data_IF_101150129729
#
_entry.id   IF_101150129729
#
_cell.length_a   1.000
_cell.length_b   1.000
_cell.length_c   1.000
_cell.angle_alpha   90.00
_cell.angle_beta   90.00
_cell.angle_gamma   90.00
#
_symmetry.space_group_name_H-M   'P 1'
#
loop_
_entity.id
_entity.type
_entity.pdbx_description
1 polymer ?
#
# COMPACT_ATOMS: atom_id res chain seq x y z
N UNK A 1 33.32 -13.18 33.50
CA UNK A 1 32.63 -13.30 31.90
C UNK A 1 32.03 -13.59 30.97
N UNK A 2 30.67 -12.46 31.66
CA UNK A 2 29.59 -11.66 31.45
C UNK A 2 29.54 -10.31 30.63
N UNK A 3 30.44 -9.35 30.99
CA UNK A 3 31.23 -8.06 30.70
C UNK A 3 31.51 -8.44 29.15
N UNK A 4 32.46 -9.49 29.03
CA UNK A 4 33.70 -9.99 28.10
C UNK A 4 32.64 -10.27 26.70
N UNK A 5 31.63 -11.22 27.06
CA UNK A 5 30.40 -11.48 25.79
C UNK A 5 29.68 -10.47 25.41
N UNK A 6 29.14 -9.26 26.13
CA UNK A 6 28.32 -8.45 25.85
C UNK A 6 29.08 -7.31 25.42
N UNK A 7 30.63 -7.28 25.75
CA UNK A 7 31.75 -6.40 25.01
C UNK A 7 31.75 -6.78 23.05
N UNK A 8 31.90 -7.97 23.33
CA UNK A 8 32.15 -8.70 21.70
C UNK A 8 30.70 -8.69 21.08
N UNK A 9 30.19 -8.50 21.26
CA UNK A 9 28.34 -8.30 20.51
C UNK A 9 28.51 -6.79 20.53
N UNK A 10 28.44 -6.19 21.92
CA UNK A 10 28.90 -4.56 21.44
C UNK A 10 29.51 -3.89 20.40
N UNK A 11 30.79 -4.62 20.09
CA UNK A 11 32.25 -4.36 19.12
C UNK A 11 31.54 -4.70 17.57
N UNK A 12 31.16 -6.37 17.46
CA UNK A 12 30.62 -6.57 16.39
C UNK A 12 29.66 -5.91 15.78
N UNK A 13 28.57 -5.37 16.82
CA UNK A 13 27.49 -4.31 16.32
C UNK A 13 28.12 -2.71 15.96
N UNK A 14 28.92 -2.50 16.61
CA UNK A 14 29.43 -0.84 16.25
C UNK A 14 30.36 -1.55 15.17
N UNK A 15 31.22 -2.49 14.42
CA UNK A 15 31.82 -2.79 13.60
C UNK A 15 30.84 -2.60 12.05
N UNK A 16 29.97 -3.53 12.07
CA UNK A 16 28.44 -3.89 11.50
C UNK A 16 27.93 -2.28 10.90
N UNK A 17 28.01 -1.35 11.97
CA UNK A 17 27.39 0.19 12.13
C UNK A 17 28.17 1.07 10.86
N UNK A 18 29.76 0.86 11.38
CA UNK A 18 30.37 1.55 10.64
C UNK A 18 30.80 1.27 9.61
N UNK A 19 30.75 -0.16 8.90
CA UNK A 19 31.64 -0.66 7.97
C UNK A 19 30.19 -0.73 7.02
N UNK A 20 29.07 -1.37 7.64
CA UNK A 20 28.06 -1.60 6.93
C UNK A 20 26.33 -0.90 7.46
N UNK A 21 26.44 0.27 7.84
CA UNK A 21 25.65 1.04 8.38
C UNK A 21 24.12 1.17 7.41
N UNK A 22 24.10 0.67 6.00
CA UNK A 22 22.46 0.12 5.66
C UNK A 22 21.82 -0.90 6.06
N UNK A 23 22.59 -1.97 5.61
CA UNK A 23 22.44 -3.26 6.73
C UNK A 23 21.87 -3.46 7.61
N UNK A 24 22.91 -2.52 8.69
CA UNK A 24 22.78 -2.85 9.95
C UNK A 24 21.29 -2.00 10.56
N UNK A 25 21.01 -0.49 9.75
CA UNK A 25 19.46 -0.11 10.09
C UNK A 25 18.73 -0.58 9.20
N UNK A 26 18.52 -1.20 8.51
CA UNK A 26 17.16 -1.56 7.87
C UNK A 26 17.11 -3.21 8.65
N UNK A 27 17.63 -3.73 9.00
CA UNK A 27 17.72 -4.79 10.44
C UNK A 27 16.77 -4.22 11.59
N UNK A 28 17.72 -3.26 12.08
CA UNK A 28 17.41 -2.62 13.31
C UNK A 28 16.15 -2.16 12.86
N UNK A 29 15.65 -1.11 11.96
CA UNK A 29 14.26 -0.63 12.10
C UNK A 29 13.01 -2.00 11.69
N UNK A 30 13.29 -3.28 10.92
CA UNK A 30 12.68 -3.97 10.85
C UNK A 30 12.14 -4.50 12.07
N UNK A 31 13.24 -4.64 13.47
CA UNK A 31 12.71 -5.18 14.89
C UNK A 31 12.37 -4.29 15.76
N UNK A 32 12.42 -3.18 15.51
CA UNK A 32 11.63 -2.22 15.73
C UNK A 32 10.21 -1.72 15.54
N UNK A 33 9.60 -2.29 14.32
CA UNK A 33 8.38 -1.84 13.59
C UNK A 33 7.02 -1.94 14.56
N UNK A 34 6.29 -1.08 15.14
CA UNK A 34 5.12 -1.14 16.16
C UNK A 34 5.65 0.22 17.19
N UNK A 35 7.08 -0.01 17.38
CA UNK A 35 7.64 1.33 18.18
C UNK A 35 7.50 2.91 17.29
N UNK A 36 6.81 3.42 17.11
CA UNK A 36 7.15 4.58 16.17
C UNK A 36 7.92 5.95 16.72
N UNK A 37 8.30 5.82 18.27
CA UNK A 37 9.71 6.48 18.89
C UNK A 37 10.77 6.14 18.25
N UNK A 38 11.09 5.22 18.33
CA UNK A 38 12.09 4.41 17.93
C UNK A 38 12.25 4.40 16.72
N UNK A 39 10.95 4.23 15.35
CA UNK A 39 11.04 4.37 14.41
C UNK A 39 11.51 5.25 13.99
N UNK A 40 10.84 6.93 15.03
CA UNK A 40 11.77 7.97 13.79
C UNK A 40 12.96 8.50 14.84
N UNK A 41 13.61 7.62 15.93
CA UNK A 41 15.09 8.19 16.06
C UNK A 41 15.57 7.72 15.16
N UNK A 42 15.62 6.66 14.72
CA UNK A 42 16.22 5.99 13.41
C UNK A 42 16.31 6.58 11.66
N UNK A 43 15.43 7.39 11.88
CA UNK A 43 14.94 7.73 10.89
C UNK A 43 15.83 9.20 10.44
N UNK A 44 16.02 9.88 12.25
CA UNK A 44 16.92 11.18 12.24
C UNK A 44 18.22 10.82 12.18
N UNK A 45 18.98 9.36 12.55
CA UNK A 45 19.98 8.57 12.73
C UNK A 45 20.54 7.94 11.19
N UNK A 46 19.68 7.86 10.46
CA UNK A 46 19.49 7.56 8.86
C UNK A 46 20.09 9.24 8.27
N UNK A 47 19.17 9.96 8.26
CA UNK A 47 19.91 11.48 7.62
C UNK A 47 20.59 11.96 7.73
N UNK A 48 21.08 11.79 9.33
CA UNK A 48 22.51 12.14 9.60
C UNK A 48 23.77 11.37 8.96
N UNK A 49 23.66 10.38 8.98
CA UNK A 49 24.51 9.34 8.02
C UNK A 49 24.82 9.42 6.58
N UNK A 50 23.21 10.50 6.02
CA UNK A 50 23.34 10.13 4.36
C UNK A 50 22.77 9.17 3.82
N UNK A 51 22.22 8.64 4.32
CA UNK A 51 21.90 7.07 4.06
C UNK A 51 19.84 7.08 3.50
N UNK A 52 19.67 7.39 2.28
CA UNK A 52 18.61 7.47 2.11
C UNK A 52 17.56 6.71 2.18
N UNK A 53 16.20 7.07 3.10
CA UNK A 53 15.15 6.54 3.43
C UNK A 53 14.45 6.86 2.12
N UNK A 54 13.48 5.80 1.41
CA UNK A 54 12.69 5.63 0.54
C UNK A 54 11.35 5.77 1.22
N UNK A 55 10.40 6.56 -0.13
CA UNK A 55 9.31 6.33 0.53
C UNK A 55 8.53 5.10 0.31
N UNK A 56 7.33 4.59 1.38
CA UNK A 56 7.13 3.25 0.97
C UNK A 56 6.31 3.16 -0.44
N UNK A 57 6.07 2.01 -1.06
CA UNK A 57 5.10 1.97 -2.29
C UNK A 57 4.44 0.64 -2.12
N UNK A 58 3.33 0.70 -2.85
CA UNK A 58 2.42 -0.57 -2.60
C UNK A 58 2.80 -1.44 -3.19
N UNK A 59 3.66 -1.26 -4.38
CA UNK A 59 4.56 -2.43 -5.24
C UNK A 59 5.52 -3.03 -4.84
N UNK A 60 6.24 -2.19 -3.84
CA UNK A 60 7.26 -2.24 -3.42
C UNK A 60 8.11 -2.69 -1.49
N UNK A 61 7.09 -2.21 -1.17
CA UNK A 61 7.68 -2.12 0.27
C UNK A 61 6.53 -3.01 0.55
N UNK A 62 6.92 -3.92 1.72
CA UNK A 62 6.59 -5.41 2.56
C UNK A 62 6.16 -5.41 4.46
N UNK A 63 5.95 -6.33 4.60
CA UNK A 63 6.34 -6.24 6.16
C UNK A 63 7.58 -5.87 7.03
N UNK A 64 8.52 -5.66 6.44
CA UNK A 64 9.85 -4.98 6.70
C UNK A 64 10.47 -4.13 5.96
N UNK A 65 11.11 -2.89 6.70
CA UNK A 65 12.24 -2.25 5.80
C UNK A 65 12.83 -3.12 5.29
N UNK A 66 13.63 -2.59 3.73
CA UNK A 66 14.30 -3.47 3.18
C UNK A 66 15.45 -2.62 2.59
N UNK A 67 16.12 -3.23 2.21
CA UNK A 67 17.49 -2.39 1.33
C UNK A 67 17.75 -2.73 -0.26
N UNK A 68 17.31 -1.18 -0.46
CA UNK A 68 17.47 -1.24 -1.83
C UNK A 68 18.67 -0.43 -2.37
N UNK A 69 19.17 -0.37 -3.61
CA UNK A 69 20.38 0.53 -3.86
C UNK A 69 20.39 1.57 -3.83
N UNK A 70 19.43 2.28 -4.11
CA UNK A 70 19.33 3.30 -3.82
C UNK A 70 18.93 3.91 -2.06
N UNK A 71 18.71 3.15 -1.42
CA UNK A 71 18.59 3.59 -0.04
C UNK A 71 17.63 2.60 0.90
N UNK A 72 17.12 2.38 1.81
CA UNK A 72 16.31 1.63 2.65
C UNK A 72 14.82 2.48 2.08
N UNK A 73 13.98 1.43 2.30
CA UNK A 73 12.33 1.01 1.48
C UNK A 73 11.43 1.09 2.82
N UNK A 74 11.15 1.96 3.23
CA UNK A 74 9.70 2.05 4.02
C UNK A 74 9.20 0.81 4.52
N UNK A 75 8.91 0.35 5.22
CA UNK A 75 7.97 -1.10 5.16
C UNK A 75 6.51 -0.43 5.60
N UNK A 76 5.57 -1.15 4.68
CA UNK A 76 3.61 -0.56 4.52
C UNK A 76 3.35 -1.52 6.14
N UNK A 77 4.12 -2.28 7.25
CA UNK A 77 3.70 -2.50 8.46
C UNK A 77 4.37 -1.54 9.29
N UNK A 78 5.26 -0.83 9.07
CA UNK A 78 5.54 0.55 9.85
C UNK A 78 4.54 1.93 9.70
N UNK A 79 3.62 1.83 8.99
CA UNK A 79 2.32 2.97 9.16
C UNK A 79 1.52 2.68 9.65
N UNK A 80 1.55 4.19 10.98
CA UNK A 80 0.36 4.00 11.52
C UNK A 80 -1.01 4.06 10.73
N UNK A 81 -2.04 2.87 11.48
CA UNK A 81 -3.26 2.55 11.06
C UNK A 81 -3.69 1.33 9.79
N UNK A 82 -2.16 0.98 9.28
CA UNK A 82 -1.89 -0.67 8.68
C UNK A 82 -1.40 -1.46 9.27
N UNK A 83 -2.40 -2.45 9.29
CA UNK A 83 -2.39 -3.68 10.02
C UNK A 83 -1.57 -4.66 9.07
N UNK A 84 -0.81 -5.40 10.15
CA UNK A 84 0.63 -7.15 9.76
C UNK A 84 -1.21 -7.50 8.63
N UNK A 85 -2.52 -7.94 8.77
CA UNK A 85 -3.17 -8.59 7.73
C UNK A 85 -3.24 -8.00 7.01
N UNK A 86 -3.15 -6.46 6.68
CA UNK A 86 -3.93 -5.70 5.59
C UNK A 86 -2.28 -5.87 4.96
N UNK A 87 -1.21 -5.66 5.41
CA UNK A 87 0.40 -5.93 4.14
C UNK A 87 -0.03 -7.21 4.02
N UNK A 88 0.01 -8.37 4.91
CA UNK A 88 0.05 -9.92 3.91
C UNK A 88 -0.66 -9.62 3.10
N UNK A 89 -2.08 -9.33 2.77
CA UNK A 89 -3.57 -9.29 1.70
C UNK A 89 -2.79 -8.60 0.53
N UNK A 90 -2.16 -7.43 0.48
CA UNK A 90 -1.46 -6.51 -0.15
C UNK A 90 -0.41 -7.66 -0.97
N UNK A 91 0.57 -7.94 0.09
CA UNK A 91 1.65 -8.95 -0.59
C UNK A 91 0.88 -9.97 -1.16
N UNK A 92 0.31 -10.71 -0.93
CA UNK A 92 -0.60 -11.88 -1.50
C UNK A 92 -1.04 -11.57 -3.06
N UNK A 93 -1.71 -10.20 -3.32
CA UNK A 93 -2.61 -9.45 -4.11
C UNK A 93 -1.10 -9.49 -5.14
N UNK A 94 -0.34 -8.86 -4.50
CA UNK A 94 0.92 -8.18 -5.50
C UNK A 94 1.77 -9.58 -6.60
N UNK A 95 1.16 -10.81 -6.08
CA UNK A 95 1.59 -11.71 -6.60
C UNK A 95 1.64 -12.18 -8.22
N UNK A 96 0.22 -11.35 -8.82
CA UNK A 96 -0.74 -11.57 -10.15
C UNK A 96 -0.13 -10.18 -10.63
N UNK A 97 1.18 -9.34 -10.05
CA UNK A 97 1.59 -8.40 -10.95
C UNK A 97 1.16 -7.50 -9.90
N UNK A 98 1.72 -6.16 -10.42
CA UNK A 98 1.90 -4.42 -10.02
C UNK A 98 0.60 -3.82 -9.74
N UNK A 99 0.22 -3.43 -8.70
CA UNK A 99 -1.20 -2.74 -8.57
C UNK A 99 -0.52 -1.25 -9.78
N UNK A 100 -1.74 -1.27 -10.70
CA UNK A 100 -1.88 -0.10 -11.74
C UNK A 100 -2.05 1.20 -11.41
N UNK A 101 -3.17 1.16 -10.29
CA UNK A 101 -4.18 2.19 -9.97
C UNK A 101 -5.44 2.22 -8.40
N UNK A 102 -5.43 2.83 -7.96
CA UNK A 102 -6.62 2.47 -6.82
C UNK A 102 -7.58 1.83 -6.98
N UNK A 103 -8.10 1.67 -8.27
CA UNK A 103 -9.44 0.78 -8.36
C UNK A 103 -8.74 -0.89 -8.81
N UNK A 104 -7.40 -1.18 -9.43
CA UNK A 104 -7.09 -2.18 -9.13
C UNK A 104 -6.99 -2.62 -8.26
N UNK A 105 -6.31 -1.97 -7.16
CA UNK A 105 -5.73 -2.00 -5.81
C UNK A 105 -6.88 -2.62 -5.02
N UNK A 106 -7.95 -1.87 -5.03
CA UNK A 106 -9.15 -2.32 -4.21
C UNK A 106 -10.01 -3.52 -4.75
N UNK A 107 -9.85 -3.87 -6.53
CA UNK A 107 -10.54 -5.07 -6.87
C UNK A 107 -9.85 -6.25 -5.96
N UNK A 108 -8.48 -6.20 -5.78
CA UNK A 108 -7.74 -7.52 -6.06
C UNK A 108 -7.18 -7.37 -4.34
N UNK A 109 -7.39 -6.34 -3.84
CA UNK A 109 -7.53 -6.46 -2.23
C UNK A 109 -8.74 -6.38 -1.37
N UNK A 110 -8.83 -7.46 -0.49
CA UNK A 110 -10.35 -8.18 0.20
C UNK A 110 -10.69 -6.71 0.83
N UNK A 111 -11.29 -6.39 0.91
CA UNK A 111 -12.23 -5.21 1.79
C UNK A 111 -12.25 -5.80 3.32
N UNK A 112 -12.20 -6.88 3.45
CA UNK A 112 -12.66 -7.64 4.49
C UNK A 112 -10.50 -7.85 5.60
N UNK A 113 -9.96 -7.31 5.14
CA UNK A 113 -8.73 -6.47 5.06
C UNK A 113 -8.15 -5.46 4.99
N UNK A 114 -8.85 -4.28 4.44
CA UNK A 114 -8.20 -2.77 4.62
C UNK A 114 -9.56 -2.57 4.44
N UNK A 115 -9.52 -1.76 5.44
CA UNK A 115 -10.69 -0.82 5.65
C UNK A 115 -10.01 0.96 4.90
N UNK A 116 -11.25 2.00 4.67
CA UNK A 116 -11.27 3.26 4.31
C UNK A 116 -10.32 4.12 5.21
N UNK A 117 -10.14 3.60 6.49
CA UNK A 117 -8.82 4.02 7.36
C UNK A 117 -7.61 3.73 6.75
N UNK A 118 -7.63 2.49 6.72
CA UNK A 118 -6.13 1.91 5.70
C UNK A 118 -6.00 2.39 4.82
N UNK A 119 -6.42 2.70 3.60
CA UNK A 119 -6.59 3.55 2.67
C UNK A 119 -6.12 5.17 2.98
N UNK A 120 -7.33 5.12 3.34
CA UNK A 120 -6.29 7.14 4.19
C UNK A 120 -4.86 7.00 4.72
N UNK A 121 -4.62 6.10 5.42
CA UNK A 121 -3.30 5.69 5.53
C UNK A 121 -2.11 5.81 4.60
N UNK A 122 -2.28 4.62 3.44
CA UNK A 122 -1.86 4.29 2.48
C UNK A 122 -1.59 5.36 1.83
N UNK A 123 -2.70 6.32 1.65
CA UNK A 123 -2.48 7.44 0.92
C UNK A 123 -1.51 8.84 1.38
N UNK A 124 -1.88 9.11 3.02
CA UNK A 124 -1.27 9.55 3.50
C UNK A 124 0.27 9.56 3.73
N UNK A 125 0.58 8.38 3.64
CA UNK A 125 2.28 7.89 3.45
C UNK A 125 2.83 8.21 2.34
N UNK A 126 2.43 8.20 1.38
CA UNK A 126 2.44 8.16 -0.07
C UNK A 126 2.53 7.29 -0.46
N UNK A 127 2.30 5.59 -0.42
CA UNK A 127 2.21 4.63 -0.83
C UNK A 127 1.95 4.73 -1.92
N UNK A 128 0.93 5.37 -2.37
CA UNK A 128 0.18 5.01 -3.92
C UNK A 128 1.07 6.69 -5.04
N UNK A 129 2.28 7.03 -3.97
CA UNK A 129 2.75 8.04 -5.10
C UNK A 129 3.35 7.99 -6.52
N UNK A 130 3.44 6.81 -6.73
CA UNK A 130 3.97 5.64 -7.74
C UNK A 130 3.05 5.68 -9.39
N UNK A 131 1.98 6.17 -8.89
CA UNK A 131 1.12 6.52 -9.77
C UNK A 131 1.09 7.27 -10.54
N UNK A 132 0.84 8.67 -9.75
CA UNK A 132 1.42 9.77 -10.44
C UNK A 132 0.14 10.82 -9.88
N UNK A 133 -1.20 10.33 -9.51
CA UNK A 133 -1.90 11.41 -8.93
C UNK A 133 -1.88 11.84 -7.76
N UNK A 134 -2.42 12.97 -7.12
CA UNK A 134 -2.06 14.06 -6.42
C UNK A 134 -2.65 13.34 -5.12
N UNK A 135 -2.60 13.39 -3.89
CA UNK A 135 -3.27 12.60 -2.73
C UNK A 135 -4.67 13.00 -2.42
N UNK A 136 -4.80 14.48 -2.49
CA UNK A 136 -6.47 14.77 -2.91
C UNK A 136 -7.41 13.93 -3.76
N UNK A 137 -6.85 13.66 -4.51
CA UNK A 137 -7.79 13.42 -5.62
C UNK A 137 -7.41 11.53 -5.06
N UNK A 138 -6.84 11.17 -4.76
CA UNK A 138 -6.92 9.68 -4.48
C UNK A 138 -7.99 9.67 -2.92
N UNK A 139 -7.40 10.62 -2.29
CA UNK A 139 -8.30 10.62 -1.01
C UNK A 139 -9.97 10.88 -1.39
N UNK A 140 -10.40 11.74 -2.12
CA UNK A 140 -11.87 12.12 -2.82
C UNK A 140 -11.98 10.29 -3.52
N UNK A 141 -11.33 9.84 -4.22
CA UNK A 141 -11.81 9.00 -5.13
C UNK A 141 -11.66 7.29 -4.09
N UNK A 142 -11.81 7.49 -2.43
CA UNK A 142 -11.43 6.25 -1.92
C UNK A 142 -13.27 5.49 -1.72
N UNK A 143 -13.99 6.23 -1.16
CA UNK A 143 -15.60 5.61 -1.26
C UNK A 143 -15.75 5.16 -2.77
N UNK A 144 -15.65 5.63 -3.89
CA UNK A 144 -15.75 5.01 -5.78
C UNK A 144 -14.73 4.19 -5.31
N UNK A 145 -13.94 3.67 -5.00
CA UNK A 145 -13.28 2.65 -5.60
C UNK A 145 -13.34 1.69 -4.58
N UNK A 146 -14.15 1.72 -3.45
CA UNK A 146 -14.47 0.66 -2.49
C UNK A 146 -16.17 0.59 -3.00
N UNK A 147 -16.44 1.07 -3.05
CA UNK A 147 -17.88 1.02 -3.58
C UNK A 147 -17.94 0.15 -4.82
N UNK A 148 -17.11 0.51 -5.72
CA UNK A 148 -16.78 -0.70 -7.39
C UNK A 148 -15.90 -2.04 -6.61
N UNK A 149 -15.38 -1.97 -6.02
CA UNK A 149 -15.14 -2.95 -5.87
C UNK A 149 -16.23 -3.75 -4.76
N UNK A 150 -16.66 -3.55 -3.92
CA UNK A 150 -17.77 -4.22 -3.85
C UNK A 150 -18.74 -4.78 -4.24
N UNK A 151 -18.93 -3.69 -5.28
CA UNK A 151 -20.13 -4.87 -6.45
C UNK A 151 -19.59 -5.57 -7.46
N UNK A 152 -18.62 -5.48 -7.78
CA UNK A 152 -17.73 -6.43 -8.41
C UNK A 152 -17.68 -7.26 -7.62
N UNK A 153 -17.41 -7.67 -6.95
CA UNK A 153 -17.27 -8.66 -5.80
C UNK A 153 -18.68 -9.53 -5.93
N UNK A 154 -19.53 -8.80 -5.45
CA UNK A 154 -20.95 -9.55 -5.67
C UNK A 154 -21.40 -9.99 -6.66
N UNK A 155 -20.89 -9.38 -7.34
CA UNK A 155 -21.57 -9.79 -8.86
C UNK A 155 -20.64 -11.03 -9.52
N UNK A 156 -19.17 -10.91 -8.92
CA UNK A 156 -18.37 -12.68 -8.86
C UNK A 156 -19.60 -13.63 -8.27
N UNK A 157 -19.58 -12.86 -6.83
CA UNK A 157 -20.13 -14.43 -6.16
C UNK A 157 -21.60 -14.78 -6.11
N UNK A 158 -22.39 -14.04 -7.52
CA UNK A 158 -23.63 -14.56 -7.94
C UNK A 158 -23.51 -15.44 -8.77
N UNK A 159 -21.95 -15.19 -9.89
CA UNK A 159 -21.55 -16.31 -10.96
C UNK A 159 -21.61 -17.60 -10.33
N UNK A 160 -20.91 -17.36 -9.11
CA UNK A 160 -20.24 -18.86 -8.66
C UNK A 160 -20.96 -19.26 -8.44
N UNK A 161 -22.00 -18.59 -7.14
CA UNK A 161 -23.05 -19.77 -6.58
C UNK A 161 -24.59 -20.43 -7.95
N UNK A 162 -24.38 -19.64 -9.01
CA UNK A 162 -25.54 -20.25 -9.59
C UNK A 162 -24.87 -21.49 -10.38
N UNK A 163 -26.01 -22.28 -10.27
CA UNK A 163 -25.34 -24.16 -11.01
C UNK A 163 -25.36 -23.76 -12.25
N UNK A 164 -25.60 -22.71 -13.00
CA UNK A 164 -25.78 -22.65 -14.28
C UNK A 164 -24.70 -22.64 -14.99
N UNK A 165 -24.19 -23.91 -15.58
CA UNK A 165 -23.42 -24.13 -16.53
C UNK A 165 -23.10 -23.01 -17.99
N UNK A 166 -23.48 -21.74 -17.99
CA UNK A 166 -23.11 -20.94 -19.53
C UNK A 166 -21.73 -21.01 -19.20
N UNK A 167 -20.90 -21.64 -20.39
CA UNK A 167 -19.79 -20.98 -21.12
C UNK A 167 -19.96 -19.28 -21.29
N UNK A 168 -19.04 -18.95 -20.86
CA UNK A 168 -18.35 -17.63 -21.04
C UNK A 168 -19.21 -16.85 -22.42
N UNK A 169 -20.25 -16.59 -22.70
CA UNK A 169 -20.49 -15.58 -23.80
C UNK A 169 -20.25 -14.02 -23.30
N UNK A 170 -19.23 -13.60 -24.16
CA UNK A 170 -18.79 -12.65 -23.89
C UNK A 170 -20.19 -11.34 -23.54
N UNK A 171 -20.34 -11.01 -22.46
CA UNK A 171 -20.85 -9.68 -22.07
C UNK A 171 -20.40 -8.96 -22.70
N UNK A 172 -20.35 -8.43 -23.77
CA UNK A 172 -20.13 -6.59 -23.32
C UNK A 172 -19.78 -6.13 -22.53
N UNK A 173 -19.20 -5.86 -21.49
CA UNK A 173 -19.48 -5.13 -20.26
C UNK A 173 -19.24 -3.40 -20.46
N UNK A 174 -20.70 -2.79 -20.49
CA UNK A 174 -20.64 -1.97 -20.74
C UNK A 174 -19.14 -0.89 -20.35
N UNK A 175 -18.61 0.45 -20.95
CA UNK A 175 -16.94 0.38 -20.36
C UNK A 175 -17.33 1.59 -19.37
N UNK A 176 -16.37 1.05 -18.25
CA UNK A 176 -16.36 1.47 -17.26
C UNK A 176 -16.95 3.39 -16.56
N UNK A 177 -16.30 3.74 -17.81
CA UNK A 177 -17.47 5.14 -18.44
C UNK A 177 -18.58 5.50 -18.22
N UNK A 178 -19.54 4.09 -18.59
CA UNK A 178 -21.10 4.56 -18.24
C UNK A 178 -21.27 4.31 -16.75
N UNK A 179 -20.44 3.42 -16.03
CA UNK A 179 -20.79 2.90 -15.25
C UNK A 179 -20.37 4.26 -14.17
N UNK A 180 -19.61 4.84 -14.02
CA UNK A 180 -18.97 6.10 -13.15
C UNK A 180 -20.02 7.02 -13.88
N UNK A 181 -20.37 7.40 -15.24
CA UNK A 181 -21.19 8.55 -15.67
C UNK A 181 -22.69 7.88 -14.93
N UNK A 182 -22.98 6.88 -14.96
CA UNK A 182 -24.60 6.46 -13.99
C UNK A 182 -24.39 6.95 -12.42
N UNK A 183 -23.73 6.73 -11.93
CA UNK A 183 -23.39 6.59 -10.44
C UNK A 183 -23.21 8.96 -10.54
N UNK A 184 -22.52 9.79 -11.04
CA UNK A 184 -22.05 10.57 -11.25
C UNK A 184 -23.55 11.40 -10.95
N UNK A 185 -24.23 10.46 -11.92
CA UNK A 185 -25.74 11.30 -12.46
C UNK A 185 -26.52 11.33 -10.88
N UNK A 186 -25.89 10.48 -9.87
CA UNK A 186 -26.95 10.28 -8.54
C UNK A 186 -26.07 11.18 -7.38
N UNK A 187 -25.03 11.70 -7.97
CA UNK A 187 -24.77 12.21 -6.42
C UNK A 187 -24.41 13.98 -6.43
N UNK A 188 -24.67 14.81 -5.96
CA UNK A 188 -24.41 16.21 -5.85
C UNK A 188 -23.57 16.77 -6.63
N UNK A 189 -23.85 18.45 -7.25
CA UNK A 189 -22.98 18.79 -7.98
C UNK A 189 -21.31 18.92 -7.46
N UNK A 190 -20.75 18.67 -6.60
CA UNK A 190 -19.34 18.67 -6.04
C UNK A 190 -18.80 17.25 -5.95
N UNK A 191 -19.39 16.37 -5.87
CA UNK A 191 -19.47 14.81 -6.30
C UNK A 191 -18.92 14.73 -7.73
N UNK A 192 -19.92 15.38 -8.81
CA UNK A 192 -19.65 15.19 -10.31
C UNK A 192 -18.68 15.68 -10.77
N UNK A 193 -18.12 16.82 -10.27
CA UNK A 193 -17.13 17.24 -10.60
C UNK A 193 -15.81 17.09 -10.07
N UNK A 194 -15.80 16.14 -8.82
CA UNK A 194 -14.48 15.23 -8.94
C UNK A 194 -14.42 14.05 -9.70
N UNK A 195 -15.75 13.49 -10.04
CA UNK A 195 -15.94 12.26 -10.75
C UNK A 195 -15.28 12.65 -12.43
N UNK A 196 -15.73 13.70 -12.91
CA UNK A 196 -14.98 14.05 -14.15
C UNK A 196 -13.62 14.29 -14.53
N UNK A 197 -13.48 14.67 -12.99
CA UNK A 197 -11.89 14.67 -13.00
C UNK A 197 -11.09 13.38 -13.29
N UNK A 198 -11.74 12.20 -12.69
CA UNK A 198 -11.48 10.65 -12.47
C UNK A 198 -11.46 9.96 -13.87
N UNK A 199 -12.66 10.78 -14.69
CA UNK A 199 -12.58 9.74 -15.98
C UNK A 199 -11.70 9.56 -16.84
N UNK A 200 -11.02 10.78 -17.11
CA UNK A 200 -9.49 10.37 -18.21
C UNK A 200 -8.18 9.40 -17.49
N UNK A 201 -8.81 9.18 -16.41
CA UNK A 201 -7.20 7.82 -15.80
C UNK A 201 -7.20 6.42 -16.17
N UNK A 202 -9.21 6.17 -16.25
CA UNK A 202 -9.47 5.06 -16.66
C UNK A 202 -9.75 4.67 -18.15
N UNK A 203 -8.56 5.10 -18.71
CA UNK A 203 -8.24 4.74 -20.21
C UNK A 203 -6.64 4.21 -20.36
#
# INVERSE_FOLDING_TARGET
>A
SHAVAYSMIAYQLAYLKAHYPQFFFFLLMSSVIGNDVKVSQYVRDLKRMNIPLLAPSINKSGMAFHYEKSGIRYSLAAIKGVGGVSVREIMQARNDGYFKDLFDFCLRVSSKAINRKTLEALVHSGAFDEWGEDRATLLASLDVAIDFADIASADADLFHNSEFNLTPKYVETEPVERILVGHAKQMNNEDSENMKRIVPFVN
#
